data_IF_045733050874
#
_entry.id   IF_045733050874
#
_cell.length_a   1.000
_cell.length_b   1.000
_cell.length_c   1.000
_cell.angle_alpha   90.00
_cell.angle_beta   90.00
_cell.angle_gamma   90.00
#
_symmetry.space_group_name_H-M   'P 1'
#
loop_
_entity.id
_entity.type
_entity.pdbx_description
1 polymer ?
#
# COMPACT_ATOMS: atom_id res chain seq x y z
N UNK A 1 69.44 84.53 17.38
CA UNK A 1 69.18 85.71 16.46
C UNK A 1 68.81 85.15 14.95
N UNK A 2 67.49 84.68 14.56
CA UNK A 2 66.68 84.20 13.51
C UNK A 2 67.19 84.68 12.61
N UNK A 3 67.89 85.96 12.47
CA UNK A 3 68.19 86.26 11.10
C UNK A 3 69.62 85.63 10.64
N UNK A 4 70.16 84.84 11.19
CA UNK A 4 71.54 84.23 10.93
C UNK A 4 72.27 82.62 10.58
N UNK A 5 71.20 82.24 10.19
CA UNK A 5 71.04 80.64 9.94
C UNK A 5 71.71 80.42 8.81
N UNK A 6 72.35 79.23 8.36
CA UNK A 6 73.29 79.34 7.50
C UNK A 6 72.31 78.91 6.01
N UNK A 7 72.93 78.79 5.24
CA UNK A 7 71.55 78.51 3.75
C UNK A 7 71.57 76.58 3.95
N UNK A 8 69.96 76.54 3.73
CA UNK A 8 69.91 74.95 3.88
C UNK A 8 70.33 74.34 2.97
N UNK A 9 70.91 73.43 2.87
CA UNK A 9 72.05 72.47 2.19
C UNK A 9 70.47 71.99 0.82
N UNK A 10 71.23 71.79 -0.56
CA UNK A 10 70.22 71.73 -0.85
C UNK A 10 68.72 70.64 -1.24
N UNK A 11 69.76 69.45 -0.98
CA UNK A 11 68.94 68.28 -1.01
C UNK A 11 67.78 68.20 0.78
N UNK A 12 67.97 69.09 1.65
CA UNK A 12 67.09 69.98 2.83
C UNK A 12 65.81 70.51 2.26
N UNK A 13 66.34 71.56 1.34
CA UNK A 13 65.20 72.30 0.50
C UNK A 13 64.58 71.52 -0.56
N UNK A 14 64.96 70.78 -1.11
CA UNK A 14 63.94 70.08 -2.09
C UNK A 14 63.18 69.32 -1.49
N UNK A 15 63.78 68.22 0.01
CA UNK A 15 62.61 67.73 0.50
C UNK A 15 61.31 68.91 1.66
N UNK A 16 61.76 70.00 2.16
CA UNK A 16 60.71 71.02 2.34
C UNK A 16 59.94 71.34 1.21
N UNK A 17 60.55 71.31 -0.05
CA UNK A 17 59.59 71.64 -1.05
C UNK A 17 58.65 70.51 -1.33
N UNK A 18 58.68 69.21 -1.92
CA UNK A 18 58.44 67.87 -1.66
C UNK A 18 57.05 68.35 -0.26
N UNK A 19 57.91 68.10 0.51
CA UNK A 19 56.48 67.91 2.12
C UNK A 19 55.72 69.18 2.35
N UNK A 20 55.84 70.11 1.50
CA UNK A 20 55.47 71.72 1.04
C UNK A 20 54.02 71.82 0.30
N UNK A 21 54.36 71.54 -0.96
CA UNK A 21 53.76 70.84 -2.03
C UNK A 21 53.28 69.77 -2.24
N UNK A 22 53.16 69.14 -1.14
CA UNK A 22 52.37 67.82 -0.76
C UNK A 22 51.10 68.05 -1.89
N UNK A 23 51.67 67.06 -3.11
CA UNK A 23 51.36 66.58 -3.92
C UNK A 23 49.53 66.14 -3.23
N UNK A 24 48.97 67.46 -3.61
CA UNK A 24 47.42 67.34 -3.47
C UNK A 24 46.26 66.06 -4.31
N UNK A 25 46.72 64.99 -3.71
CA UNK A 25 46.44 63.84 -4.11
C UNK A 25 44.65 63.57 -4.10
N UNK A 26 44.36 65.00 -3.87
CA UNK A 26 42.85 64.98 -4.24
C UNK A 26 42.34 64.21 -5.54
N UNK A 27 42.33 63.35 -5.64
CA UNK A 27 41.71 62.67 -7.12
C UNK A 27 43.00 62.28 -7.66
N UNK A 28 43.91 61.95 -7.93
CA UNK A 28 44.84 61.86 -9.29
C UNK A 28 44.09 60.98 -10.19
N UNK A 29 43.75 61.75 -11.27
CA UNK A 29 42.97 60.84 -12.43
C UNK A 29 44.29 60.38 -13.42
N UNK A 30 44.17 59.01 -13.24
CA UNK A 30 45.52 57.77 -13.15
C UNK A 30 45.05 57.72 -14.47
N UNK A 31 45.04 57.77 -15.46
CA UNK A 31 44.76 57.77 -17.24
C UNK A 31 44.76 55.71 -17.34
N UNK A 32 45.79 55.54 -16.30
CA UNK A 32 45.57 53.95 -16.46
C UNK A 32 44.48 53.49 -15.44
N UNK A 33 44.28 54.16 -14.55
CA UNK A 33 43.23 53.56 -13.01
C UNK A 33 41.83 53.96 -14.48
N UNK A 34 41.72 54.73 -15.48
CA UNK A 34 40.18 54.88 -16.15
C UNK A 34 40.17 54.11 -17.25
N UNK A 35 41.37 53.74 -18.00
CA UNK A 35 41.65 52.50 -18.69
C UNK A 35 41.25 51.20 -18.27
N UNK A 36 41.94 51.05 -17.08
CA UNK A 36 41.40 49.68 -16.13
C UNK A 36 39.97 49.52 -16.04
N UNK A 37 39.20 50.61 -15.11
CA UNK A 37 38.08 50.84 -14.75
C UNK A 37 36.87 50.41 -16.04
N UNK A 38 37.58 51.29 -17.15
CA UNK A 38 36.74 51.11 -18.39
C UNK A 38 36.50 49.56 -18.78
N UNK A 39 37.96 48.92 -19.09
CA UNK A 39 38.00 47.59 -19.46
C UNK A 39 37.09 46.74 -18.70
N UNK A 40 37.30 46.87 -17.19
CA UNK A 40 36.03 46.09 -16.44
C UNK A 40 35.14 46.17 -16.14
N UNK A 41 34.43 47.90 -16.28
CA UNK A 41 33.06 47.81 -16.86
C UNK A 41 32.53 47.26 -17.97
N UNK A 42 32.91 47.20 -19.38
CA UNK A 42 32.45 46.97 -20.49
C UNK A 42 33.08 45.48 -20.58
N UNK A 43 33.62 44.63 -19.39
CA UNK A 43 33.53 43.00 -19.18
C UNK A 43 32.63 42.52 -18.51
N UNK A 44 32.40 43.64 -17.57
CA UNK A 44 30.95 43.31 -16.69
C UNK A 44 29.79 43.50 -17.42
N UNK A 45 29.59 44.20 -18.23
CA UNK A 45 28.73 44.09 -19.43
C UNK A 45 28.54 43.15 -20.51
N UNK A 46 29.53 42.50 -20.65
CA UNK A 46 29.61 41.56 -21.47
C UNK A 46 29.05 40.39 -20.70
N UNK A 47 30.04 40.18 -19.38
CA UNK A 47 29.30 39.22 -18.85
C UNK A 47 28.07 38.83 -17.99
N UNK A 48 27.66 40.32 -18.16
CA UNK A 48 26.58 40.01 -17.03
C UNK A 48 24.71 40.21 -18.47
N UNK A 49 25.61 40.28 -19.59
CA UNK A 49 24.52 40.26 -20.86
C UNK A 49 23.89 38.36 -21.44
N UNK A 50 25.56 38.16 -21.24
CA UNK A 50 25.50 36.56 -22.14
C UNK A 50 25.32 35.15 -21.48
N UNK A 51 24.53 35.44 -20.24
CA UNK A 51 24.20 34.40 -19.51
C UNK A 51 23.04 33.91 -19.30
N UNK A 52 21.64 34.23 -20.46
CA UNK A 52 20.96 33.36 -20.58
C UNK A 52 21.64 32.73 -21.27
N UNK A 53 21.04 31.61 -21.23
CA UNK A 53 21.57 30.13 -22.19
C UNK A 53 20.12 30.31 -23.47
N UNK A 54 19.96 30.44 -24.72
CA UNK A 54 19.02 31.07 -25.62
C UNK A 54 18.01 29.77 -26.04
N UNK A 55 18.76 28.73 -25.57
CA UNK A 55 18.30 27.06 -25.66
C UNK A 55 18.06 26.36 -24.20
N UNK A 56 18.25 27.00 -23.09
CA UNK A 56 17.60 26.89 -21.32
C UNK A 56 16.33 26.23 -21.87
N UNK A 57 15.08 27.26 -22.37
CA UNK A 57 14.08 26.76 -22.31
C UNK A 57 13.56 26.14 -23.07
N UNK A 58 14.28 26.01 -24.80
CA UNK A 58 14.31 25.00 -25.76
C UNK A 58 14.32 23.74 -25.07
N UNK A 59 15.46 23.55 -24.49
CA UNK A 59 15.82 22.38 -23.87
C UNK A 59 15.00 21.71 -22.94
N UNK A 60 14.74 22.20 -22.71
CA UNK A 60 13.37 22.20 -21.18
C UNK A 60 12.43 21.78 -21.97
N UNK A 61 11.49 22.18 -23.00
CA UNK A 61 10.69 22.18 -23.74
C UNK A 61 10.77 20.34 -24.16
N UNK A 62 11.97 20.50 -24.91
CA UNK A 62 12.34 19.26 -25.66
C UNK A 62 12.29 18.02 -24.61
N UNK A 63 13.20 18.46 -23.73
CA UNK A 63 12.96 16.94 -22.11
C UNK A 63 11.30 16.77 -21.91
N UNK A 64 10.41 17.57 -21.84
CA UNK A 64 9.10 17.78 -21.19
C UNK A 64 8.81 16.53 -22.34
N UNK A 65 8.92 17.12 -23.66
CA UNK A 65 8.26 16.26 -24.51
C UNK A 65 8.66 14.83 -24.95
N UNK A 66 10.31 14.49 -24.26
CA UNK A 66 10.23 13.44 -24.88
C UNK A 66 10.14 12.68 -23.41
N UNK A 67 9.87 12.96 -22.20
CA UNK A 67 9.21 12.48 -21.19
C UNK A 67 7.70 11.95 -21.36
N UNK A 68 7.32 12.65 -22.06
CA UNK A 68 5.75 12.81 -22.36
C UNK A 68 5.75 11.12 -23.25
N UNK A 69 6.71 11.89 -24.57
CA UNK A 69 6.79 10.86 -26.22
C UNK A 69 6.80 9.25 -24.81
N UNK A 70 7.60 9.25 -23.97
CA UNK A 70 7.99 7.71 -23.23
C UNK A 70 6.68 6.95 -22.97
N UNK A 71 6.34 8.30 -21.55
CA UNK A 71 4.89 7.52 -21.43
C UNK A 71 3.85 7.07 -22.19
N UNK A 72 3.72 7.73 -23.05
CA UNK A 72 2.94 7.70 -24.18
C UNK A 72 3.16 6.25 -24.93
N UNK A 73 4.28 5.93 -25.56
CA UNK A 73 4.88 5.05 -26.20
C UNK A 73 4.96 3.36 -24.96
N UNK A 74 5.40 3.59 -23.82
CA UNK A 74 5.62 2.61 -22.87
C UNK A 74 4.39 2.20 -22.17
N UNK A 75 3.32 3.26 -22.46
CA UNK A 75 1.83 3.18 -21.70
C UNK A 75 1.03 2.78 -22.54
N UNK A 76 1.26 2.48 -24.32
CA UNK A 76 0.21 2.91 -25.00
C UNK A 76 -1.15 3.63 -24.78
N UNK A 77 -0.62 4.58 -24.62
CA UNK A 77 -1.48 6.18 -24.19
C UNK A 77 -1.86 6.22 -25.77
N UNK A 78 -3.27 6.96 -26.11
CA UNK A 78 -3.85 7.69 -27.16
C UNK A 78 -3.15 8.99 -27.06
N UNK A 79 -2.59 9.36 -27.93
CA UNK A 79 -1.76 10.52 -28.18
C UNK A 79 -2.74 12.07 -28.39
N UNK A 80 -3.11 12.63 -27.24
CA UNK A 80 -4.23 13.73 -26.97
C UNK A 80 -3.08 14.75 -26.61
N UNK A 81 -3.34 15.84 -26.97
CA UNK A 81 -2.55 17.60 -26.68
C UNK A 81 -1.55 17.51 -25.39
N UNK A 82 -0.45 16.70 -25.89
CA UNK A 82 0.56 16.35 -25.03
C UNK A 82 0.92 17.36 -23.50
N UNK A 83 0.26 17.69 -22.93
CA UNK A 83 0.93 18.41 -21.50
C UNK A 83 1.39 17.01 -20.46
N UNK A 84 1.70 17.32 -19.51
CA UNK A 84 1.98 16.50 -18.33
C UNK A 84 0.79 16.39 -17.58
N UNK A 85 -0.02 16.95 -17.34
CA UNK A 85 -1.63 16.94 -16.38
C UNK A 85 -2.70 16.03 -17.39
N UNK A 86 -2.36 16.44 -18.58
CA UNK A 86 -2.89 15.10 -19.69
C UNK A 86 -2.41 13.70 -19.35
N UNK A 87 -1.06 13.52 -19.62
CA UNK A 87 -0.51 12.43 -19.09
C UNK A 87 -0.73 11.55 -17.78
N UNK A 88 -0.60 12.55 -16.69
CA UNK A 88 -1.04 12.12 -15.41
C UNK A 88 -2.80 11.71 -15.52
N UNK A 89 -3.36 12.37 -16.11
CA UNK A 89 -5.13 12.00 -16.13
C UNK A 89 -4.72 10.37 -16.54
N UNK A 90 -4.56 10.48 -17.44
CA UNK A 90 -4.75 9.33 -18.34
C UNK A 90 -3.62 7.87 -17.76
N UNK A 91 -2.67 8.20 -17.02
CA UNK A 91 -1.93 7.06 -15.98
C UNK A 91 -3.45 6.94 -14.88
N UNK A 92 -3.80 7.58 -14.49
CA UNK A 92 -4.81 7.52 -13.38
C UNK A 92 -5.40 6.58 -13.50
N UNK A 93 -6.45 6.63 -14.82
CA UNK A 93 -7.30 5.91 -15.31
C UNK A 93 -6.82 4.66 -15.49
N UNK A 94 -5.99 4.03 -16.03
CA UNK A 94 -5.23 2.86 -16.24
C UNK A 94 -4.69 2.37 -15.17
N UNK A 95 -4.85 3.13 -13.86
CA UNK A 95 -4.68 2.74 -12.72
C UNK A 95 -5.78 1.49 -11.81
N UNK A 96 -5.95 0.68 -11.86
CA UNK A 96 -7.43 -0.05 -11.12
C UNK A 96 -7.85 0.31 -10.15
N UNK A 97 -8.92 0.97 -10.27
CA UNK A 97 -9.48 1.44 -8.82
C UNK A 97 -9.69 0.14 -7.60
N UNK A 98 -9.32 0.17 -6.20
CA UNK A 98 -9.46 -0.98 -5.78
C UNK A 98 -11.26 -1.43 -6.00
N UNK A 99 -11.54 -2.26 -6.28
CA UNK A 99 -12.99 -2.75 -7.07
C UNK A 99 -14.06 -2.92 -5.70
N UNK A 100 -13.25 -2.94 -4.16
CA UNK A 100 -14.22 -3.00 -3.24
C UNK A 100 -13.50 -1.33 -2.65
N UNK A 101 -14.20 -1.03 -1.68
CA UNK A 101 -14.63 -0.25 -0.67
C UNK A 101 -13.50 -1.06 0.01
N UNK A 102 -12.83 -0.76 1.30
CA UNK A 102 -12.92 -1.46 2.58
C UNK A 102 -13.76 -1.99 3.51
N UNK A 103 -14.89 -1.44 3.70
CA UNK A 103 -15.80 -1.77 4.58
C UNK A 103 -16.52 -2.60 3.39
N UNK A 104 -16.43 -2.82 2.39
CA UNK A 104 -16.74 -4.17 1.68
C UNK A 104 -16.55 -5.38 1.71
N UNK A 105 -14.74 -5.19 1.87
CA UNK A 105 -14.32 -5.86 2.18
C UNK A 105 -14.47 -6.91 3.29
N UNK A 106 -14.15 -5.99 4.38
CA UNK A 106 -14.46 -6.46 5.91
C UNK A 106 -15.87 -7.22 6.31
N UNK A 107 -16.75 -6.71 5.77
CA UNK A 107 -18.24 -7.34 5.70
C UNK A 107 -18.08 -8.62 5.09
N UNK A 108 -17.70 -8.79 3.41
CA UNK A 108 -17.58 -9.99 3.03
C UNK A 108 -17.07 -10.83 3.92
N UNK A 109 -15.58 -10.35 4.52
CA UNK A 109 -14.56 -11.33 5.44
C UNK A 109 -15.14 -11.49 6.56
N UNK A 110 -16.26 -10.90 7.50
CA UNK A 110 -17.22 -11.08 8.64
C UNK A 110 -18.11 -12.38 8.01
N UNK A 111 -18.55 -12.18 7.11
CA UNK A 111 -19.52 -13.17 6.64
C UNK A 111 -19.13 -14.34 6.14
N UNK A 112 -18.10 -14.73 6.14
CA UNK A 112 -17.21 -16.13 5.34
C UNK A 112 -17.14 -16.21 6.54
N UNK A 113 -16.85 -15.74 7.48
CA UNK A 113 -16.31 -16.41 8.72
C UNK A 113 -17.05 -16.67 9.71
N UNK A 114 -18.48 -16.04 9.50
CA UNK A 114 -19.41 -17.09 10.43
C UNK A 114 -19.98 -17.97 9.93
N UNK A 115 -19.92 -18.35 8.67
CA UNK A 115 -20.90 -19.24 8.18
C UNK A 115 -19.53 -20.13 7.86
N UNK A 116 -18.15 -20.21 7.95
CA UNK A 116 -17.38 -21.21 8.42
C UNK A 116 -17.32 -21.93 9.71
N UNK A 117 -17.54 -20.82 11.07
CA UNK A 117 -17.66 -21.65 11.92
C UNK A 117 -19.20 -22.13 12.36
N UNK A 118 -20.40 -21.42 11.45
CA UNK A 118 -21.44 -21.94 11.37
C UNK A 118 -21.09 -23.85 10.99
N UNK A 119 -20.67 -24.15 10.22
CA UNK A 119 -20.63 -25.25 9.00
C UNK A 119 -20.10 -25.79 10.04
N UNK A 120 -18.69 -25.67 10.44
CA UNK A 120 -17.96 -26.52 11.89
C UNK A 120 -18.99 -27.07 12.78
N UNK A 121 -19.90 -26.34 13.35
CA UNK A 121 -20.92 -26.41 14.22
C UNK A 121 -21.37 -27.72 14.12
N UNK A 122 -22.31 -27.62 12.65
CA UNK A 122 -23.33 -28.32 12.31
C UNK A 122 -22.88 -29.57 11.99
N UNK A 123 -21.55 -29.65 11.29
CA UNK A 123 -20.66 -31.19 10.98
C UNK A 123 -20.45 -31.57 12.16
N UNK A 124 -19.82 -31.43 13.63
CA UNK A 124 -19.30 -32.03 14.78
C UNK A 124 -21.14 -32.38 15.13
N UNK A 125 -21.94 -31.87 15.00
CA UNK A 125 -23.23 -32.57 15.61
C UNK A 125 -23.70 -33.62 14.37
N UNK A 126 -23.27 -33.98 13.26
CA UNK A 126 -23.31 -34.63 12.32
C UNK A 126 -22.67 -35.67 12.83
N UNK A 127 -21.07 -35.30 13.07
CA UNK A 127 -20.30 -36.47 14.04
C UNK A 127 -20.85 -37.09 14.72
N UNK A 128 -21.16 -36.75 16.03
CA UNK A 128 -21.71 -37.20 17.01
C UNK A 128 -22.79 -37.64 16.84
N UNK A 129 -24.12 -37.79 16.19
CA UNK A 129 -24.96 -38.42 15.68
C UNK A 129 -24.40 -39.82 14.95
N UNK A 130 -23.90 -39.69 13.86
CA UNK A 130 -23.02 -40.79 13.39
C UNK A 130 -22.85 -41.85 14.24
N UNK A 131 -21.81 -41.24 15.44
CA UNK A 131 -21.53 -42.48 16.10
C UNK A 131 -22.61 -42.76 16.98
N UNK A 132 -23.49 -42.44 17.96
CA UNK A 132 -24.91 -42.73 18.53
C UNK A 132 -25.46 -43.94 17.64
N UNK A 133 -25.99 -43.28 16.72
CA UNK A 133 -26.28 -44.32 15.31
C UNK A 133 -25.22 -45.65 15.69
N UNK A 134 -24.12 -45.71 15.09
CA UNK A 134 -23.65 -46.52 15.09
C UNK A 134 -23.49 -47.84 16.33
N UNK A 135 -23.22 -47.06 17.92
CA UNK A 135 -23.44 -47.65 19.05
C UNK A 135 -24.36 -48.25 19.08
N UNK A 136 -26.31 -47.56 18.87
CA UNK A 136 -27.20 -47.72 18.89
C UNK A 136 -27.85 -49.18 18.28
N UNK A 137 -27.12 -48.89 17.00
CA UNK A 137 -27.72 -50.32 16.14
C UNK A 137 -27.01 -51.36 16.02
N UNK A 138 -25.50 -51.42 16.67
CA UNK A 138 -24.75 -52.38 17.47
C UNK A 138 -25.79 -53.24 18.53
N UNK A 139 -26.21 -52.38 19.40
CA UNK A 139 -26.47 -52.98 20.37
C UNK A 139 -28.19 -53.79 20.46
N UNK A 140 -28.88 -52.82 19.56
CA UNK A 140 -29.94 -53.39 18.87
C UNK A 140 -29.90 -54.77 17.89
N UNK A 141 -28.36 -54.95 17.27
CA UNK A 141 -28.47 -56.36 16.88
C UNK A 141 -27.94 -57.09 17.94
N UNK A 142 -27.41 -56.81 18.66
CA UNK A 142 -27.08 -58.13 20.06
C UNK A 142 -28.51 -58.35 20.24
N UNK A 143 -29.79 -57.58 20.56
CA UNK A 143 -30.65 -57.71 21.70
C UNK A 143 -31.76 -58.47 20.86
N UNK A 144 -31.56 -58.16 19.22
CA UNK A 144 -33.03 -58.39 17.89
C UNK A 144 -32.14 -59.16 17.09
N UNK A 145 -31.15 -60.15 16.84
CA UNK A 145 -30.00 -60.77 16.22
C UNK A 145 -30.50 -61.40 14.78
N UNK A 146 -32.11 -61.77 14.96
CA UNK A 146 -32.73 -62.62 13.87
C UNK A 146 -34.00 -61.61 13.40
N UNK A 147 -33.70 -60.22 13.78
CA UNK A 147 -34.88 -59.20 12.92
C UNK A 147 -34.23 -57.43 12.90
N UNK A 148 -32.56 -57.41 13.31
CA UNK A 148 -32.60 -56.71 12.54
C UNK A 148 -32.45 -56.47 11.44
N UNK A 149 -32.72 -56.80 10.15
CA UNK A 149 -32.51 -56.79 8.69
C UNK A 149 -31.93 -55.61 8.08
N UNK A 150 -31.45 -55.88 6.58
CA UNK A 150 -30.44 -54.68 6.13
C UNK A 150 -31.08 -53.69 5.74
N UNK A 151 -32.68 -53.65 5.26
CA UNK A 151 -33.39 -52.53 5.08
C UNK A 151 -34.04 -51.51 6.53
N UNK A 152 -34.25 -51.87 8.03
CA UNK A 152 -34.31 -51.41 8.80
C UNK A 152 -33.16 -50.68 9.40
N UNK A 153 -32.04 -51.30 9.27
CA UNK A 153 -30.32 -51.18 9.62
C UNK A 153 -30.12 -49.45 8.52
N UNK A 154 -30.49 -49.92 7.24
CA UNK A 154 -30.38 -48.59 6.17
C UNK A 154 -31.36 -47.67 7.32
N UNK A 155 -32.71 -48.03 6.97
CA UNK A 155 -33.61 -46.41 7.97
C UNK A 155 -33.21 -46.10 8.87
N UNK A 156 -32.94 -46.63 9.41
CA UNK A 156 -32.01 -45.94 10.74
C UNK A 156 -30.64 -45.39 10.76
N UNK A 157 -29.82 -45.58 9.76
CA UNK A 157 -28.93 -44.70 9.18
C UNK A 157 -28.63 -43.63 8.64
N UNK A 158 -30.09 -43.34 7.80
CA UNK A 158 -30.16 -42.38 7.23
C UNK A 158 -31.16 -41.14 7.77
N UNK A 159 -31.61 -41.26 9.16
CA UNK A 159 -32.06 -40.39 9.94
C UNK A 159 -31.15 -39.46 9.87
N UNK A 160 -31.45 -37.94 9.63
CA UNK A 160 -30.78 -36.86 9.73
C UNK A 160 -30.35 -36.28 10.89
N UNK A 161 -31.25 -36.46 11.94
CA UNK A 161 -31.77 -35.84 13.35
C UNK A 161 -31.92 -36.95 14.64
N UNK A 162 -31.47 -36.75 15.63
CA UNK A 162 -31.23 -37.91 16.63
C UNK A 162 -32.88 -38.08 17.29
N UNK A 163 -33.86 -36.86 17.24
CA UNK A 163 -35.22 -36.95 17.48
C UNK A 163 -35.90 -38.08 15.87
N UNK A 164 -35.77 -38.22 15.23
CA UNK A 164 -36.17 -38.84 13.87
C UNK A 164 -35.20 -40.47 14.09
N UNK A 165 -33.93 -40.32 14.36
CA UNK A 165 -33.25 -42.05 14.23
C UNK A 165 -33.59 -42.27 15.79
N UNK A 166 -34.28 -41.85 17.02
CA UNK A 166 -34.75 -42.27 18.23
C UNK A 166 -36.28 -42.82 18.04
N UNK A 167 -37.25 -42.10 17.18
CA UNK A 167 -38.71 -42.21 16.97
C UNK A 167 -38.39 -43.97 15.89
N UNK A 168 -37.36 -43.86 15.07
CA UNK A 168 -37.88 -45.07 14.17
C UNK A 168 -37.21 -46.79 14.91
N UNK A 169 -35.94 -46.25 15.77
CA UNK A 169 -35.90 -47.33 16.65
C UNK A 169 -36.69 -47.59 17.70
N UNK A 170 -37.53 -46.73 18.65
CA UNK A 170 -38.53 -46.93 19.53
C UNK A 170 -39.71 -47.73 18.67
N UNK A 171 -39.96 -47.14 17.34
CA UNK A 171 -40.84 -47.96 16.36
C UNK A 171 -40.60 -49.11 16.38
N UNK A 172 -39.37 -49.53 15.84
CA UNK A 172 -38.76 -50.71 15.95
C UNK A 172 -39.11 -51.86 16.92
N UNK A 173 -38.22 -51.10 18.18
CA UNK A 173 -38.35 -51.76 19.06
C UNK A 173 -40.07 -51.99 19.45
N UNK A 174 -41.02 -51.48 19.23
CA UNK A 174 -42.04 -51.73 19.88
C UNK A 174 -42.68 -52.71 18.95
N UNK A 175 -42.36 -52.62 17.74
CA UNK A 175 -43.14 -54.12 16.48
C UNK A 175 -42.31 -55.40 17.32
N UNK A 176 -40.96 -55.17 17.86
CA UNK A 176 -40.92 -56.50 18.52
C UNK A 176 -41.43 -56.86 19.91
N UNK A 177 -41.67 -55.88 20.85
CA UNK A 177 -42.28 -56.40 21.80
C UNK A 177 -43.97 -56.56 21.66
N UNK A 178 -44.51 -56.17 20.87
CA UNK A 178 -45.98 -56.26 20.51
C UNK A 178 -45.72 -57.97 19.67
N UNK A 179 -44.72 -58.07 18.62
CA UNK A 179 -44.76 -59.57 17.91
C UNK A 179 -44.59 -60.67 19.09
N UNK A 180 -43.98 -60.74 20.14
CA UNK A 180 -43.62 -61.27 21.02
C UNK A 180 -44.35 -61.47 22.38
N UNK A 181 -45.61 -61.90 22.42
CA UNK A 181 -46.35 -61.80 24.04
C UNK A 181 -46.05 -63.40 25.00
N UNK A 182 -45.39 -63.97 24.24
CA UNK A 182 -45.35 -64.93 25.07
C UNK A 182 -43.44 -65.52 25.39
N UNK A 183 -43.46 -64.41 26.28
CA UNK A 183 -42.16 -64.64 27.42
C UNK A 183 -42.09 -64.28 28.48
N UNK A 184 -42.93 -63.45 28.71
CA UNK A 184 -43.33 -63.02 30.44
C UNK A 184 -44.61 -62.79 30.83
N UNK A 185 -45.45 -64.25 30.43
CA UNK A 185 -46.67 -64.65 31.42
C UNK A 185 -45.99 -66.36 31.62
N UNK A 186 -45.28 -66.43 32.31
CA UNK A 186 -44.98 -68.12 32.65
C UNK A 186 -44.15 -68.07 33.59
N UNK A 187 -44.50 -67.18 34.95
CA UNK A 187 -44.07 -67.93 36.54
C UNK A 187 -44.63 -67.18 37.71
N UNK A 188 -45.93 -67.51 37.66
CA UNK A 188 -46.44 -67.42 38.90
C UNK A 188 -48.31 -68.30 38.79
N UNK A 189 -47.73 -69.27 38.80
CA UNK A 189 -49.25 -70.67 39.13
C UNK A 189 -48.22 -71.40 39.90
N UNK A 190 -48.26 -71.90 41.18
CA UNK A 190 -48.39 -73.20 41.96
C UNK A 190 -47.49 -72.55 43.11
#
# INVERSE_FOLDING_TARGET
>A
DLDHLPPVPAALSTLLTFYNEAINCSNPHHADYDKIKSERDMLKKTQSQDHRCPDYETQLQKREQEIINQFITELELEPKNNSVQEVIAMIKELLPKPAATENELQTALQTAQQTITDLQGQLKEVEKLTAIKKIEIAQLKELFPHRLTASIIQQLQEATTYQQFSQLRNAEIKKYLNQNPTNHSASSSD
#
